data_IF_106627594869
#
_entry.id   IF_106627594869
#
_cell.length_a   1.000
_cell.length_b   1.000
_cell.length_c   1.000
_cell.angle_alpha   90.00
_cell.angle_beta   90.00
_cell.angle_gamma   90.00
#
_symmetry.space_group_name_H-M   'P 1'
#
loop_
_entity.id
_entity.type
_entity.pdbx_description
1 polymer ?
#
# COMPACT_ATOMS: atom_id res chain seq x y z
N UNK A 1 -19.43 25.23 -16.59
CA UNK A 1 -18.03 24.39 -16.19
C UNK A 1 -18.19 23.93 -14.41
N UNK A 2 -18.44 22.77 -14.08
CA UNK A 2 -18.27 21.79 -13.03
C UNK A 2 -17.05 22.74 -12.43
N UNK A 3 -17.19 23.11 -10.90
CA UNK A 3 -16.02 24.02 -9.98
C UNK A 3 -15.14 22.28 -9.74
N UNK A 4 -14.13 22.72 -9.84
CA UNK A 4 -13.31 21.46 -10.06
C UNK A 4 -12.72 21.04 -8.05
N UNK A 5 -13.16 19.98 -8.07
CA UNK A 5 -13.22 19.95 -6.01
C UNK A 5 -11.62 20.14 -6.40
N UNK A 6 -11.12 20.91 -5.11
CA UNK A 6 -9.83 20.78 -4.56
C UNK A 6 -9.88 19.78 -3.48
N UNK A 7 -8.94 18.51 -3.86
CA UNK A 7 -8.83 16.91 -2.48
C UNK A 7 -7.54 17.64 -1.85
N UNK A 8 -7.92 17.56 -0.21
CA UNK A 8 -6.09 17.53 0.07
C UNK A 8 -6.06 16.09 0.88
N UNK A 9 -4.72 15.68 0.68
CA UNK A 9 -4.78 14.52 0.78
C UNK A 9 -3.28 14.81 2.06
N UNK A 10 -3.65 14.25 3.25
CA UNK A 10 -2.59 14.28 4.47
C UNK A 10 -1.77 13.02 4.85
N UNK A 11 -0.85 12.96 4.33
CA UNK A 11 0.33 11.92 4.92
C UNK A 11 0.77 11.43 3.42
N UNK A 12 2.22 11.59 3.23
CA UNK A 12 3.06 11.07 1.98
C UNK A 12 3.50 9.68 1.98
N UNK A 13 2.83 8.65 2.62
CA UNK A 13 3.01 7.24 2.46
C UNK A 13 2.42 6.87 0.81
N UNK A 14 2.85 5.10 1.28
CA UNK A 14 1.99 4.54 -0.30
C UNK A 14 0.49 4.60 -0.21
N UNK A 15 0.12 4.98 0.99
CA UNK A 15 -1.65 5.03 0.79
C UNK A 15 -2.22 6.59 0.57
N UNK A 16 -1.46 7.29 0.80
CA UNK A 16 -1.81 8.91 0.48
C UNK A 16 -0.90 9.29 -1.14
N UNK A 17 -0.04 8.37 -1.63
CA UNK A 17 0.84 8.97 -2.99
C UNK A 17 -0.11 7.81 -3.68
N UNK A 18 -0.61 6.81 -3.78
CA UNK A 18 -1.90 6.47 -4.34
C UNK A 18 -2.94 6.85 -4.67
N UNK A 19 -3.70 7.43 -3.01
CA UNK A 19 -4.68 7.90 -2.99
C UNK A 19 -4.84 9.13 -3.87
N UNK A 20 -3.67 9.75 -4.01
CA UNK A 20 -3.10 10.94 -4.56
C UNK A 20 -3.38 10.81 -6.45
N UNK A 21 -2.70 9.73 -6.54
CA UNK A 21 -2.40 9.46 -7.97
C UNK A 21 -4.00 9.05 -8.66
N UNK A 22 -4.56 8.09 -8.19
CA UNK A 22 -5.67 7.69 -8.34
C UNK A 22 -6.86 9.09 -8.53
N UNK A 23 -6.96 9.54 -7.59
CA UNK A 23 -7.97 10.75 -7.60
C UNK A 23 -7.22 12.30 -8.96
N UNK A 24 -6.09 12.27 -8.94
CA UNK A 24 -5.62 13.36 -10.02
C UNK A 24 -5.39 12.66 -11.15
N UNK A 25 -5.74 11.26 -11.70
CA UNK A 25 -6.13 10.74 -12.95
C UNK A 25 -7.27 10.72 -13.04
N UNK A 26 -7.77 10.70 -12.20
CA UNK A 26 -10.02 11.09 -12.34
C UNK A 26 -10.12 12.60 -12.86
N UNK A 27 -8.68 13.05 -13.13
CA UNK A 27 -9.15 14.66 -13.05
C UNK A 27 -9.51 15.66 -12.01
N UNK A 28 -9.16 15.06 -10.99
CA UNK A 28 -9.52 15.83 -9.43
C UNK A 28 -8.42 16.94 -9.35
N UNK A 29 -8.21 18.05 -8.72
CA UNK A 29 -7.53 18.99 -8.23
C UNK A 29 -6.96 18.31 -7.04
N UNK A 30 -5.85 17.95 -6.89
CA UNK A 30 -4.98 17.27 -5.97
C UNK A 30 -3.64 18.31 -4.83
N UNK A 31 -4.08 18.57 -3.58
CA UNK A 31 -2.69 18.62 -2.87
C UNK A 31 -2.33 17.90 -1.81
N UNK A 32 -1.19 17.47 -2.14
CA UNK A 32 -0.34 16.83 -1.14
C UNK A 32 0.45 17.09 0.05
N UNK A 33 0.04 16.65 1.51
CA UNK A 33 0.74 17.47 2.62
C UNK A 33 1.61 16.34 3.49
N UNK A 34 2.92 16.46 3.17
CA UNK A 34 3.51 15.32 3.89
C UNK A 34 4.92 16.08 5.01
N UNK A 35 4.96 15.81 5.99
CA UNK A 35 5.48 16.26 7.24
C UNK A 35 6.95 16.15 6.83
N UNK A 36 7.63 14.95 6.17
CA UNK A 36 9.14 14.93 5.99
C UNK A 36 8.96 14.58 4.64
N UNK A 37 10.29 13.70 4.04
CA UNK A 37 9.99 12.87 2.63
C UNK A 37 8.92 12.08 2.40
N UNK A 38 8.50 12.11 1.10
CA UNK A 38 7.36 11.16 1.53
C UNK A 38 8.05 9.84 1.26
N UNK A 39 7.11 8.83 1.75
CA UNK A 39 7.50 7.22 1.94
C UNK A 39 8.39 6.76 2.59
N UNK A 40 8.94 8.06 3.73
CA UNK A 40 9.99 7.28 4.45
C UNK A 40 9.41 7.08 5.43
N UNK A 41 8.68 6.76 6.21
CA UNK A 41 8.10 5.99 7.12
C UNK A 41 7.86 4.36 7.16
N UNK A 42 6.48 3.52 7.64
CA UNK A 42 6.16 2.42 7.04
C UNK A 42 6.64 1.89 5.51
N UNK A 43 5.73 2.79 4.92
CA UNK A 43 6.13 2.74 3.22
C UNK A 43 7.94 2.48 3.24
N UNK A 44 8.37 2.73 3.90
CA UNK A 44 10.09 2.60 3.11
C UNK A 44 10.63 1.21 3.59
N UNK A 45 10.10 1.13 5.19
CA UNK A 45 10.88 -0.37 5.94
C UNK A 45 9.71 -1.50 5.73
N UNK A 46 8.52 -1.49 4.93
CA UNK A 46 7.82 -2.90 4.84
C UNK A 46 8.60 -3.64 3.98
N UNK A 47 8.60 -4.98 4.10
CA UNK A 47 9.19 -6.13 3.40
C UNK A 47 8.69 -6.30 2.14
N UNK A 48 7.86 -5.43 1.41
CA UNK A 48 7.03 -5.37 0.28
C UNK A 48 6.64 -6.62 -0.51
N UNK A 49 6.16 -7.39 0.47
CA UNK A 49 5.40 -9.24 0.53
C UNK A 49 3.79 -8.63 -0.20
N UNK A 50 3.44 -8.83 -1.30
CA UNK A 50 2.16 -8.32 -1.90
C UNK A 50 1.14 -9.45 -1.33
N UNK A 51 0.81 -9.64 -0.49
CA UNK A 51 0.51 -10.56 0.71
C UNK A 51 0.62 -10.55 1.86
N UNK A 52 -0.96 -11.01 2.36
CA UNK A 52 -0.85 -11.41 3.79
C UNK A 52 0.25 -12.53 4.75
N UNK A 53 1.17 -12.79 5.57
CA UNK A 53 2.28 -13.13 5.82
C UNK A 53 1.33 -14.75 5.60
N UNK A 54 -0.19 -14.83 6.36
CA UNK A 54 -0.94 -16.30 6.77
C UNK A 54 -1.65 -16.03 6.23
N UNK A 55 -2.19 -15.84 4.81
CA UNK A 55 -3.56 -15.23 4.23
C UNK A 55 -4.92 -15.60 5.02
N UNK A 56 -4.52 -17.25 4.98
CA UNK A 56 -5.95 -18.09 5.69
C UNK A 56 -6.30 -17.67 7.21
N UNK A 57 -5.13 -16.94 8.20
CA UNK A 57 -5.51 -16.64 9.24
C UNK A 57 -6.06 -15.19 9.67
N UNK A 58 -6.65 -14.63 8.37
CA UNK A 58 -7.15 -12.91 8.60
C UNK A 58 -8.44 -13.09 8.53
N UNK A 59 -9.14 -12.16 8.58
CA UNK A 59 -10.60 -11.84 8.83
C UNK A 59 -10.84 -11.81 6.80
N UNK A 60 -12.36 -12.74 6.63
CA UNK A 60 -12.40 -12.29 5.11
C UNK A 60 -12.41 -10.73 4.49
N UNK A 61 -12.41 -9.78 5.37
CA UNK A 61 -12.74 -8.60 4.52
C UNK A 61 -11.03 -7.76 4.67
N UNK A 62 -10.37 -8.59 5.11
CA UNK A 62 -8.37 -8.09 4.96
C UNK A 62 -8.37 -8.94 3.56
N UNK A 63 -8.53 -10.53 3.76
CA UNK A 63 -8.32 -10.98 2.14
C UNK A 63 -8.90 -10.30 0.97
N UNK A 64 -10.48 -9.90 1.06
CA UNK A 64 -11.07 -9.11 -0.24
C UNK A 64 -9.97 -8.23 -0.40
N UNK A 65 -9.67 -7.19 0.54
CA UNK A 65 -8.60 -6.05 0.49
C UNK A 65 -7.29 -6.40 -0.06
N UNK A 66 -6.60 -7.73 0.29
CA UNK A 66 -5.28 -8.27 -0.25
C UNK A 66 -5.71 -8.64 -1.57
N UNK A 67 -6.78 -9.76 -2.13
CA UNK A 67 -6.98 -10.15 -2.93
C UNK A 67 -7.01 -9.25 -4.52
N UNK A 68 -7.49 -8.35 -4.10
CA UNK A 68 -7.90 -7.05 -5.01
C UNK A 68 -6.56 -6.31 -5.18
N UNK A 69 -6.01 -6.08 -4.12
CA UNK A 69 -4.26 -5.82 -4.36
C UNK A 69 -2.90 -6.40 -5.15
N UNK A 70 -3.40 -7.65 -4.83
CA UNK A 70 -2.38 -8.52 -5.22
C UNK A 70 -2.60 -8.35 -6.97
N UNK A 71 -3.77 -8.23 -7.07
CA UNK A 71 -4.06 -8.42 -8.37
C UNK A 71 -3.98 -6.88 -9.59
N UNK A 72 -3.86 -5.94 -8.77
CA UNK A 72 -3.94 -4.95 -9.67
C UNK A 72 -2.45 -4.60 -9.41
N UNK A 73 -1.66 -4.92 -8.44
CA UNK A 73 0.06 -4.34 -8.23
C UNK A 73 0.81 -4.74 -9.55
N UNK A 74 0.73 -6.08 -10.43
CA UNK A 74 1.24 -5.97 -11.32
C UNK A 74 0.72 -4.83 -12.82
N UNK A 75 -0.61 -4.21 -12.74
CA UNK A 75 -1.12 -3.23 -13.74
C UNK A 75 -0.25 -2.15 -13.60
N UNK A 76 -0.14 -1.92 -11.79
CA UNK A 76 -0.13 -0.71 -11.68
C UNK A 76 1.66 -0.48 -11.98
N UNK A 77 2.30 -1.33 -11.61
CA UNK A 77 3.62 -1.51 -12.16
C UNK A 77 3.85 -1.13 -13.78
N UNK A 78 3.40 -1.99 -14.57
CA UNK A 78 3.60 -1.51 -15.89
C UNK A 78 2.96 -0.14 -16.22
N UNK A 79 2.17 0.74 -15.26
CA UNK A 79 1.37 2.09 -15.71
C UNK A 79 2.18 2.92 -15.72
N UNK A 80 3.04 2.57 -14.13
CA UNK A 80 3.77 3.54 -13.20
C UNK A 80 5.37 4.02 -14.02
N UNK A 81 5.63 2.58 -14.26
CA UNK A 81 7.14 2.11 -15.48
C UNK A 81 7.01 3.00 -16.88
N UNK A 82 5.32 2.77 -17.72
CA UNK A 82 5.28 3.92 -18.86
C UNK A 82 5.38 5.11 -18.75
N UNK A 83 4.89 5.85 -17.48
CA UNK A 83 4.67 7.13 -17.39
C UNK A 83 5.79 7.48 -16.99
N UNK A 84 6.60 6.65 -16.45
CA UNK A 84 8.05 7.37 -15.48
C UNK A 84 9.31 7.04 -16.18
N UNK A 85 9.47 6.18 -16.43
CA UNK A 85 10.53 5.25 -17.27
C UNK A 85 10.71 4.43 -15.27
N UNK A 86 10.35 4.71 -14.44
CA UNK A 86 11.31 4.62 -13.05
C UNK A 86 10.05 2.87 -12.96
N UNK A 87 10.74 1.81 -12.94
CA UNK A 87 10.11 0.55 -12.86
C UNK A 87 10.40 0.19 -11.25
N UNK A 88 8.71 -0.01 -10.55
CA UNK A 88 8.79 -0.32 -9.10
C UNK A 88 9.37 -1.43 -8.85
N UNK A 89 9.66 -2.77 -10.15
CA UNK A 89 10.16 -3.85 -9.62
C UNK A 89 9.13 -4.96 -8.73
N UNK A 90 7.83 -4.88 -9.31
CA UNK A 90 6.97 -6.05 -8.76
C UNK A 90 7.14 -7.18 -9.62
N UNK A 91 7.94 -7.76 -8.80
CA UNK A 91 7.91 -9.28 -9.41
C UNK A 91 6.71 -10.68 -8.76
N UNK A 92 6.11 -11.49 -9.53
CA UNK A 92 5.58 -12.05 -9.41
C UNK A 92 6.56 -13.56 -8.84
N UNK A 93 6.97 -13.88 -7.73
CA UNK A 93 8.05 -14.72 -7.37
C UNK A 93 7.07 -16.23 -7.12
N UNK A 94 5.74 -16.17 -6.33
CA UNK A 94 5.68 -17.19 -5.21
C UNK A 94 6.03 -16.88 -3.61
N UNK A 95 5.89 -18.12 -3.10
CA UNK A 95 5.94 -17.87 -1.98
C UNK A 95 6.07 -19.44 -0.91
N UNK A 96 6.84 -19.90 -0.24
CA UNK A 96 6.49 -21.23 0.30
C UNK A 96 5.98 -20.85 1.71
N UNK A 97 5.75 -21.44 2.49
CA UNK A 97 5.40 -22.49 3.87
C UNK A 97 6.06 -23.51 3.87
N UNK A 98 6.93 -23.45 5.07
CA UNK A 98 7.70 -25.09 5.60
C UNK A 98 7.24 -25.19 6.81
N UNK A 99 6.92 -26.48 7.11
CA UNK A 99 6.64 -27.08 8.03
C UNK A 99 5.37 -26.24 8.88
N UNK A 100 4.52 -26.21 8.31
CA UNK A 100 3.06 -25.47 8.80
C UNK A 100 2.26 -26.32 9.29
N UNK A 101 1.69 -25.63 10.81
CA UNK A 101 0.99 -26.82 11.84
C UNK A 101 -0.07 -26.78 10.90
N UNK A 102 -0.49 -25.75 10.70
CA UNK A 102 -2.06 -25.26 9.96
C UNK A 102 -2.15 -25.65 8.46
N UNK A 103 -1.64 -26.64 7.92
CA UNK A 103 -1.26 -26.38 6.15
C UNK A 103 -3.00 -26.83 6.12
N UNK A 104 -3.28 -28.05 6.33
CA UNK A 104 -4.81 -28.47 6.20
C UNK A 104 -5.30 -27.17 6.07
N UNK A 105 -5.78 -26.23 6.71
CA UNK A 105 -6.38 -25.05 6.91
C UNK A 105 -6.32 -23.94 5.97
N UNK A 106 -5.03 -24.09 5.60
CA UNK A 106 -4.45 -22.98 4.37
C UNK A 106 -4.22 -23.84 2.94
N UNK A 107 -4.77 -24.84 3.19
CA UNK A 107 -4.98 -25.59 1.46
C UNK A 107 -6.56 -25.71 1.49
N UNK A 108 -7.52 -25.52 2.69
CA UNK A 108 -8.95 -25.87 2.25
C UNK A 108 -9.26 -24.19 2.23
N UNK A 109 -8.58 -22.99 2.66
CA UNK A 109 -8.40 -21.49 2.67
C UNK A 109 -8.12 -21.24 1.32
N UNK A 110 -7.41 -21.52 0.57
CA UNK A 110 -7.27 -21.22 -0.94
C UNK A 110 -7.96 -22.08 -1.85
N UNK A 111 -8.67 -23.34 -1.36
CA UNK A 111 -9.79 -24.13 -2.36
C UNK A 111 -11.27 -23.02 -2.40
N UNK A 112 -11.59 -22.22 -1.01
CA UNK A 112 -12.39 -21.73 -1.22
C UNK A 112 -11.90 -20.13 -1.74
N UNK A 113 -11.33 -19.83 -1.80
CA UNK A 113 -10.47 -18.14 -2.14
C UNK A 113 -10.51 -18.67 -3.93
N UNK A 114 -10.12 -19.55 -4.33
CA UNK A 114 -10.03 -19.73 -5.53
C UNK A 114 -8.21 -19.32 -5.53
N UNK A 115 -7.56 -19.74 -4.54
CA UNK A 115 -5.74 -19.16 -4.85
C UNK A 115 -4.83 -20.21 -5.36
N UNK A 116 -3.84 -20.01 -6.04
CA UNK A 116 -2.82 -21.05 -6.31
C UNK A 116 -1.97 -21.69 -5.54
N UNK A 117 -2.35 -22.32 -4.25
CA UNK A 117 -1.69 -22.39 -3.00
C UNK A 117 -2.04 -24.20 -3.28
N UNK A 118 -0.48 -24.89 -3.05
CA UNK A 118 -0.62 -26.25 -3.43
C UNK A 118 0.39 -26.71 -2.30
N UNK A 119 0.60 -28.20 -1.75
CA UNK A 119 1.24 -28.81 -0.72
C UNK A 119 2.62 -29.06 -2.68
N UNK A 120 4.01 -29.31 -1.76
CA UNK A 120 4.87 -29.42 -2.49
C UNK A 120 5.81 -30.04 -2.03
N UNK A 121 6.59 -31.19 -2.79
CA UNK A 121 7.67 -32.15 -2.11
C UNK A 121 9.05 -30.99 -1.98
N UNK A 122 9.66 -31.31 -0.83
CA UNK A 122 10.29 -30.63 -0.09
C UNK A 122 11.97 -30.44 -1.04
N UNK A 123 11.99 -31.36 -1.47
CA UNK A 123 13.08 -31.79 -3.32
C UNK A 123 12.93 -30.38 -4.15
N UNK A 124 11.58 -30.03 -4.44
CA UNK A 124 11.42 -29.15 -5.25
C UNK A 124 11.62 -27.74 -4.91
N UNK A 125 11.26 -27.71 -3.18
CA UNK A 125 11.84 -26.79 -2.54
C UNK A 125 13.52 -26.33 -2.29
N UNK A 126 14.14 -27.32 -2.23
CA UNK A 126 15.60 -27.59 -2.34
C UNK A 126 16.20 -27.12 -3.96
N UNK A 127 15.65 -27.09 -4.86
CA UNK A 127 16.28 -27.00 -6.10
C UNK A 127 15.73 -25.52 -6.30
N UNK A 128 14.17 -24.89 -5.77
CA UNK A 128 14.48 -23.49 -6.32
C UNK A 128 15.36 -22.96 -5.36
N UNK A 129 15.89 -23.10 -4.04
CA UNK A 129 16.11 -22.54 -2.93
C UNK A 129 17.61 -23.95 -2.28
N UNK A 130 18.88 -23.58 -3.06
CA UNK A 130 19.78 -24.29 -2.81
C UNK A 130 20.74 -23.81 -1.59
N UNK A 131 19.85 -22.75 -0.99
CA UNK A 131 20.67 -22.50 0.01
C UNK A 131 20.18 -22.53 1.75
N UNK A 132 18.36 -22.94 1.16
CA UNK A 132 17.88 -23.60 2.24
C UNK A 132 18.97 -24.96 2.95
N UNK A 133 18.85 -24.37 4.26
CA UNK A 133 18.93 -25.75 5.72
C UNK A 133 18.15 -26.54 4.82
N UNK A 134 18.70 -27.61 5.89
CA UNK A 134 18.01 -29.06 5.67
C UNK A 134 17.40 -29.20 7.01
N UNK A 135 16.19 -30.48 7.43
CA UNK A 135 15.20 -30.43 8.41
C UNK A 135 13.93 -29.84 7.84
N UNK A 136 13.62 -29.44 6.98
CA UNK A 136 12.16 -29.01 6.57
C UNK A 136 11.72 -30.54 5.96
N UNK A 137 10.26 -31.02 6.71
CA UNK A 137 9.70 -32.27 5.96
C UNK A 137 8.23 -31.63 4.86
N UNK A 138 7.84 -31.10 5.38
CA UNK A 138 6.66 -30.42 4.33
C UNK A 138 6.96 -28.59 3.95
N UNK A 139 6.34 -28.65 2.82
CA UNK A 139 6.13 -27.34 2.21
C UNK A 139 4.75 -27.39 1.52
N UNK A 140 4.07 -25.89 1.50
CA UNK A 140 3.31 -25.51 0.46
C UNK A 140 3.71 -24.80 -0.13
N UNK A 141 3.24 -23.98 -1.43
CA UNK A 141 3.90 -22.86 -2.02
C UNK A 141 2.07 -22.20 -3.02
N UNK A 142 2.05 -20.95 -3.04
CA UNK A 142 1.64 -20.03 -3.67
C UNK A 142 1.97 -19.27 -4.52
N UNK A 143 1.80 -19.88 -5.89
CA UNK A 143 2.66 -19.05 -7.25
C UNK A 143 2.32 -17.98 -7.28
N UNK A 144 1.01 -16.93 -6.57
CA UNK A 144 0.63 -15.79 -7.28
C UNK A 144 1.26 -14.39 -6.00
N UNK A 145 1.79 -15.19 -5.59
CA UNK A 145 2.81 -14.19 -4.64
C UNK A 145 3.85 -13.13 -5.20
N UNK A 146 3.58 -11.63 -5.40
CA UNK A 146 4.51 -10.85 -5.54
C UNK A 146 5.42 -10.07 -4.43
N UNK A 147 6.41 -9.51 -4.68
CA UNK A 147 7.07 -8.81 -4.04
C UNK A 147 7.08 -7.41 -4.88
N UNK A 148 7.60 -6.44 -4.46
CA UNK A 148 7.56 -5.25 -5.03
C UNK A 148 8.83 -4.38 -3.96
N UNK A 149 9.96 -3.49 -4.82
CA UNK A 149 10.57 -2.69 -4.11
C UNK A 149 10.30 -1.70 -3.27
N UNK A 150 9.81 -1.21 -2.18
CA UNK A 150 9.09 -0.24 -1.60
C UNK A 150 9.29 0.91 -2.10
N UNK A 151 10.84 1.44 -2.17
CA UNK A 151 11.52 2.57 -2.24
C UNK A 151 11.35 2.74 -3.84
N UNK A 152 11.56 1.43 -4.69
CA UNK A 152 11.20 2.43 -6.21
C UNK A 152 9.98 2.41 -6.26
N UNK A 153 9.00 1.87 -5.49
CA UNK A 153 7.35 2.25 -5.80
C UNK A 153 7.18 3.50 -5.27
N UNK A 154 7.85 4.10 -4.04
CA UNK A 154 7.68 5.56 -3.91
C UNK A 154 8.42 6.03 -5.15
N UNK A 155 9.16 5.79 -4.99
CA UNK A 155 10.04 6.73 -6.18
C UNK A 155 9.29 7.16 -7.55
N UNK A 156 8.54 5.87 -8.58
CA UNK A 156 7.66 6.30 -9.16
C UNK A 156 6.32 6.54 -9.00
N UNK A 157 6.12 6.58 -7.92
CA UNK A 157 4.65 7.22 -7.29
C UNK A 157 5.18 8.53 -7.35
N UNK A 158 6.02 9.13 -6.72
CA UNK A 158 6.51 10.63 -6.97
C UNK A 158 6.58 11.00 -8.08
N UNK A 159 7.44 10.30 -9.05
CA UNK A 159 7.39 10.95 -10.41
C UNK A 159 5.99 10.86 -11.24
N UNK A 160 5.04 9.89 -10.89
CA UNK A 160 4.08 10.24 -11.99
C UNK A 160 3.05 11.47 -11.23
N UNK A 161 2.99 11.33 -9.80
CA UNK A 161 2.61 12.38 -9.64
C UNK A 161 3.27 14.12 -10.18
N UNK A 162 4.22 14.20 -9.89
CA UNK A 162 5.05 15.51 -10.25
C UNK A 162 4.89 15.89 -11.54
N UNK A 163 4.67 14.52 -12.56
CA UNK A 163 4.18 15.56 -14.00
C UNK A 163 2.94 14.94 -14.71
N UNK A 164 2.04 15.19 -13.34
CA UNK A 164 0.46 15.89 -13.69
C UNK A 164 0.17 16.99 -13.24
N UNK A 165 -0.09 18.30 -13.81
CA UNK A 165 -0.37 19.44 -14.04
C UNK A 165 -1.58 19.93 -12.77
N UNK A 166 -2.33 18.96 -12.14
CA UNK A 166 -3.37 19.37 -11.35
C UNK A 166 -2.65 17.97 -9.82
N UNK A 167 -1.81 18.07 -9.44
CA UNK A 167 -1.01 17.85 -8.60
C UNK A 167 0.07 18.80 -8.02
N UNK A 168 -0.39 18.92 -6.63
CA UNK A 168 0.94 19.82 -5.87
C UNK A 168 0.98 18.96 -4.64
N UNK A 169 2.63 19.28 -4.16
CA UNK A 169 3.32 17.98 -3.73
C UNK A 169 3.89 19.18 -2.58
N UNK A 170 3.25 18.91 -1.18
CA UNK A 170 4.23 20.11 -0.30
C UNK A 170 4.49 18.77 0.55
N UNK A 171 5.96 18.98 0.93
CA UNK A 171 6.92 17.79 1.86
C UNK A 171 7.65 18.96 2.55
N UNK A 172 7.79 18.42 3.99
CA UNK A 172 8.43 18.83 5.16
C UNK A 172 7.21 19.93 5.69
N UNK A 173 5.59 20.16 5.39
CA UNK A 173 4.52 20.24 5.63
C UNK A 173 3.76 19.35 6.80
N UNK A 174 4.18 19.56 8.12
CA UNK A 174 3.48 19.21 9.04
C UNK A 174 1.84 19.50 9.44
N UNK A 175 0.77 18.76 9.82
CA UNK A 175 -0.52 19.12 9.38
C UNK A 175 -0.84 18.98 11.34
N UNK A 176 -1.36 19.88 11.75
CA UNK A 176 -1.50 19.51 13.12
C UNK A 176 -2.69 19.80 13.53
N UNK A 177 -3.98 19.79 12.78
CA UNK A 177 -5.62 20.08 13.26
C UNK A 177 -6.40 19.91 11.70
N UNK A 178 -7.56 20.11 12.11
CA UNK A 178 -8.78 20.06 10.51
C UNK A 178 -9.47 21.81 11.48
N UNK A 179 -9.60 22.58 10.02
CA UNK A 179 -10.50 23.19 10.26
C UNK A 179 -11.71 23.02 10.29
N UNK A 180 -12.67 23.61 10.57
CA UNK A 180 -13.84 23.11 10.44
C UNK A 180 -15.06 24.31 10.58
N UNK A 181 -16.17 23.74 9.92
CA UNK A 181 -16.83 25.10 9.62
C UNK A 181 -18.44 23.94 9.58
N UNK A 182 -18.98 24.30 11.23
CA UNK A 182 -19.86 23.08 11.57
C UNK A 182 -19.81 22.06 11.94
N UNK A 183 -20.07 20.83 11.47
CA UNK A 183 -20.00 19.88 11.34
C UNK A 183 -18.92 19.50 10.04
N UNK A 184 -18.73 20.24 9.32
CA UNK A 184 -17.94 19.98 7.73
C UNK A 184 -15.98 20.43 8.46
N UNK A 185 -15.30 19.22 7.53
CA UNK A 185 -13.60 19.73 7.80
C UNK A 185 -13.62 20.20 6.44
N UNK A 186 -13.08 21.42 6.16
CA UNK A 186 -12.98 22.60 4.95
C UNK A 186 -11.53 22.63 4.53
N UNK A 187 -10.55 21.80 5.58
CA UNK A 187 -9.22 21.98 5.36
C UNK A 187 -8.24 21.60 6.67
N UNK A 188 -7.45 21.88 6.56
CA UNK A 188 -6.18 22.08 7.83
C UNK A 188 -5.37 23.31 8.31
N UNK A 189 -4.80 22.61 9.20
CA UNK A 189 -3.99 23.56 9.95
C UNK A 189 -2.66 23.01 9.82
N UNK A 190 -1.13 23.80 9.19
CA UNK A 190 -1.00 23.13 9.24
C UNK A 190 0.94 24.13 9.10
N UNK A 191 2.05 23.89 8.94
CA UNK A 191 3.40 24.56 9.13
C UNK A 191 3.32 25.59 8.13
N UNK A 192 2.87 24.96 6.99
CA UNK A 192 2.73 26.07 5.79
C UNK A 192 1.34 27.56 6.22
N UNK A 193 0.39 27.37 7.20
CA UNK A 193 -0.67 28.22 7.55
C UNK A 193 -2.13 27.43 7.27
N UNK A 194 -3.09 27.81 7.48
CA UNK A 194 -4.20 27.49 6.72
C UNK A 194 -4.15 26.65 5.38
N UNK A 195 -4.36 25.44 5.12
CA UNK A 195 -4.92 24.96 3.68
C UNK A 195 -6.29 24.51 3.36
N UNK A 196 -6.98 25.04 2.77
CA UNK A 196 -8.47 24.64 2.65
C UNK A 196 -8.43 24.23 1.27
N UNK A 197 -9.29 23.24 1.67
CA UNK A 197 -10.07 22.26 0.40
C UNK A 197 -11.72 21.84 0.14
N UNK A 198 -12.04 21.50 -0.56
CA UNK A 198 -14.28 21.00 -0.82
C UNK A 198 -13.48 19.32 0.20
N UNK A 199 -12.28 18.76 0.22
CA UNK A 199 -12.54 17.62 0.77
C UNK A 199 -10.98 17.30 1.08
N UNK A 200 -10.70 16.37 2.33
CA UNK A 200 -9.90 16.12 3.07
C UNK A 200 -9.54 14.58 3.30
N UNK A 201 -8.46 14.01 2.70
CA UNK A 201 -8.32 12.57 3.29
C UNK A 201 -7.26 12.36 3.81
N UNK A 202 -7.63 11.70 4.83
CA UNK A 202 -6.63 11.04 6.09
C UNK A 202 -5.73 9.93 5.50
N UNK A 203 -4.36 10.03 5.25
CA UNK A 203 -3.35 9.24 5.24
C UNK A 203 -2.45 9.32 6.10
N UNK A 204 -2.36 9.61 6.61
CA UNK A 204 -1.03 9.66 8.26
C UNK A 204 -0.84 8.37 8.81
N UNK A 205 -1.33 6.82 8.51
CA UNK A 205 -0.79 5.90 9.02
C UNK A 205 -1.12 6.05 10.65
N UNK A 206 0.07 5.76 11.15
CA UNK A 206 0.18 5.53 12.60
C UNK A 206 -0.62 6.76 13.36
N UNK A 207 -0.07 7.70 12.69
CA UNK A 207 -0.48 9.23 13.07
C UNK A 207 -1.95 9.47 13.15
N UNK A 208 -2.86 8.83 12.10
CA UNK A 208 -4.37 9.22 12.21
C UNK A 208 -4.75 9.49 13.20
N UNK A 209 -4.74 8.49 14.38
CA UNK A 209 -5.76 8.58 15.43
C UNK A 209 -4.77 9.83 16.03
N UNK A 210 -3.48 10.19 16.56
CA UNK A 210 -3.23 11.61 17.30
C UNK A 210 -4.25 12.77 16.18
N UNK A 211 -3.65 12.75 15.07
CA UNK A 211 -4.67 13.72 14.10
C UNK A 211 -5.97 13.42 14.64
N UNK A 212 -6.64 12.98 14.96
CA UNK A 212 -8.08 12.83 15.03
C UNK A 212 -8.24 13.09 16.29
N UNK A 213 -7.68 12.72 17.59
CA UNK A 213 -7.81 13.32 18.96
C UNK A 213 -8.82 11.71 19.27
N UNK A 214 -8.07 10.48 18.37
CA UNK A 214 -8.66 9.12 19.40
C UNK A 214 -7.50 8.48 19.89
N UNK A 215 -7.65 8.09 21.02
CA UNK A 215 -6.39 6.89 21.36
C UNK A 215 -6.94 5.66 20.68
N UNK A 216 -5.79 5.66 19.82
CA UNK A 216 -5.54 4.19 19.39
C UNK A 216 -4.90 2.60 20.42
N UNK A 217 -5.23 3.09 21.57
CA UNK A 217 -4.36 2.09 22.56
C UNK A 217 -5.12 0.76 22.78
N UNK A 218 -5.34 0.37 21.93
CA UNK A 218 -6.29 -1.23 21.77
C UNK A 218 -5.98 -1.78 20.63
N UNK A 219 -4.47 -1.63 20.71
CA UNK A 219 -4.46 -3.34 19.63
C UNK A 219 -3.47 -4.18 20.79
#
# INVERSE_FOLDING_TARGET
MAKQQQVLVVGGGVIGLLTAFNLASQGQQVRLLERSDLGRESSWAGGGIVSPLYPWRYNPAVTALAHWSQDFYPQLAQQLFSATGVDPQVHVTGLYWLDLEDEAQALEWAKREGRPLSAVDISVVHDAVPVLGNGYQQAIYMADVANVRNPRLVKSLKAALQALPNVQIDEQCTVSGFIREGQQVVGVDSSLGEVRADQVVLCAGAWSGELLGLSLIHI
#
